data_IF_166947913554
#
_entry.id   IF_166947913554
#
_cell.length_a   1.000
_cell.length_b   1.000
_cell.length_c   1.000
_cell.angle_alpha   90.00
_cell.angle_beta   90.00
_cell.angle_gamma   90.00
#
_symmetry.space_group_name_H-M   'P 1'
#
loop_
_entity.id
_entity.type
_entity.pdbx_description
1 polymer ?
#
# COMPACT_ATOMS: atom_id res chain seq x y z
N UNK A 1 -19.49 58.40 13.87
CA UNK A 1 -20.09 56.53 14.17
C UNK A 1 -21.27 55.86 13.07
N UNK A 2 -20.83 54.60 12.83
CA UNK A 2 -19.92 53.73 13.43
C UNK A 2 -20.09 52.84 12.03
N UNK A 3 -18.55 52.76 11.56
CA UNK A 3 -18.27 51.65 9.91
C UNK A 3 -16.86 51.17 10.70
N UNK A 4 -16.47 51.04 11.85
CA UNK A 4 -15.36 49.85 12.53
C UNK A 4 -15.96 48.75 12.85
N UNK A 5 -17.09 48.30 12.99
CA UNK A 5 -17.92 47.41 13.50
C UNK A 5 -18.08 46.05 12.46
N UNK A 6 -18.09 46.48 11.47
CA UNK A 6 -18.20 45.30 10.15
C UNK A 6 -17.27 45.31 9.46
N UNK A 7 -15.78 45.57 9.82
CA UNK A 7 -14.86 45.54 9.06
C UNK A 7 -14.03 44.09 10.02
N UNK A 8 -14.22 44.23 11.29
CA UNK A 8 -13.81 43.27 12.51
C UNK A 8 -14.42 41.65 12.19
N UNK A 9 -15.95 41.57 11.67
CA UNK A 9 -16.78 40.83 11.85
C UNK A 9 -16.35 39.51 10.60
N UNK A 10 -15.88 40.08 9.40
CA UNK A 10 -15.37 39.65 7.91
C UNK A 10 -14.01 38.76 8.55
N UNK A 11 -13.52 39.27 9.55
CA UNK A 11 -12.09 38.85 9.45
C UNK A 11 -12.24 37.56 10.37
N UNK A 12 -13.12 37.58 11.50
CA UNK A 12 -13.45 36.43 12.50
C UNK A 12 -14.05 35.36 11.36
N UNK A 13 -14.56 35.89 10.49
CA UNK A 13 -15.40 34.59 9.73
C UNK A 13 -14.28 33.90 8.65
N UNK A 14 -12.89 34.62 8.41
CA UNK A 14 -11.93 33.99 7.89
C UNK A 14 -10.61 33.24 8.31
N UNK A 15 -11.60 33.09 9.33
CA UNK A 15 -10.07 31.83 10.49
C UNK A 15 -11.28 31.28 11.34
N UNK A 16 -11.89 30.43 10.35
CA UNK A 16 -12.52 29.47 10.16
C UNK A 16 -11.85 28.43 9.13
N UNK A 17 -10.74 28.42 8.97
CA UNK A 17 -10.04 27.73 7.81
C UNK A 17 -10.37 26.30 8.52
N UNK A 18 -10.94 25.74 7.42
CA UNK A 18 -11.60 24.43 7.97
C UNK A 18 -10.33 23.17 8.09
N UNK A 19 -9.97 23.04 9.27
CA UNK A 19 -9.45 22.07 10.20
C UNK A 19 -11.25 21.19 10.77
N UNK A 20 -11.62 21.15 9.25
CA UNK A 20 -12.40 19.54 9.49
C UNK A 20 -11.07 18.73 9.25
N UNK A 21 -10.51 18.08 9.85
CA UNK A 21 -9.55 17.13 10.36
C UNK A 21 -10.48 16.22 9.39
N UNK A 22 -10.46 15.57 7.73
CA UNK A 22 -11.30 15.00 6.82
C UNK A 22 -11.12 13.95 7.39
N UNK A 23 -12.37 13.40 8.51
CA UNK A 23 -12.40 12.08 8.91
C UNK A 23 -12.08 11.12 8.29
N UNK A 24 -10.68 10.57 7.81
CA UNK A 24 -10.14 9.62 7.28
C UNK A 24 -11.32 8.49 6.67
N UNK A 25 -12.14 8.58 5.75
CA UNK A 25 -12.73 7.51 5.31
C UNK A 25 -12.15 6.70 5.37
N UNK A 26 -13.10 5.46 6.08
CA UNK A 26 -12.40 4.31 6.29
C UNK A 26 -12.33 3.44 5.00
N UNK A 27 -11.28 3.36 4.10
CA UNK A 27 -11.11 2.88 2.72
C UNK A 27 -11.57 1.50 2.50
N UNK A 28 -12.79 0.54 2.02
CA UNK A 28 -12.35 -0.52 1.37
C UNK A 28 -11.48 -0.83 0.51
N UNK A 29 -10.41 -1.87 0.63
CA UNK A 29 -9.97 -2.48 -0.58
C UNK A 29 -9.67 -4.20 -0.62
N UNK A 30 -10.16 -4.19 -1.60
CA UNK A 30 -10.64 -5.79 -2.35
C UNK A 30 -9.74 -6.45 -2.97
N UNK A 31 -9.85 -7.75 -2.17
CA UNK A 31 -8.54 -8.57 -3.53
C UNK A 31 -8.94 -9.88 -3.45
N UNK A 32 -9.07 -11.01 -4.36
CA UNK A 32 -9.06 -12.39 -3.78
C UNK A 32 -8.04 -13.14 -2.93
N UNK A 33 -7.86 -14.24 -3.02
CA UNK A 33 -7.74 -14.25 -1.46
C UNK A 33 -6.31 -15.41 -1.39
N UNK A 34 -5.63 -15.39 -3.14
CA UNK A 34 -4.26 -16.14 -3.00
C UNK A 34 -3.15 -15.21 -2.87
N UNK A 35 -2.16 -15.31 -1.45
CA UNK A 35 -0.64 -14.41 -1.51
C UNK A 35 -0.03 -14.43 -2.27
N UNK A 36 0.51 -13.45 -3.06
CA UNK A 36 2.36 -14.01 -3.70
C UNK A 36 2.50 -12.13 -2.69
N UNK A 37 4.04 -12.09 -3.32
CA UNK A 37 4.95 -11.56 -2.55
C UNK A 37 4.58 -10.04 -2.91
N UNK A 38 4.07 -9.68 -3.88
CA UNK A 38 3.34 -8.28 -4.15
C UNK A 38 2.20 -7.46 -3.53
N UNK A 39 0.96 -8.99 -3.64
CA UNK A 39 -0.14 -8.56 -2.28
C UNK A 39 0.94 -8.44 -1.40
N UNK A 40 1.30 -8.77 -0.66
CA UNK A 40 1.72 -8.64 0.76
C UNK A 40 2.41 -7.04 0.94
N UNK A 41 2.93 -7.08 0.15
CA UNK A 41 3.68 -5.58 -0.15
C UNK A 41 2.53 -4.31 -0.11
N UNK A 42 1.96 -4.78 -1.26
CA UNK A 42 0.81 -3.73 -1.55
C UNK A 42 -0.23 -2.99 -0.47
N UNK A 43 -0.28 -4.11 0.50
CA UNK A 43 -1.35 -3.99 1.38
C UNK A 43 -0.66 -3.70 2.71
N UNK A 44 0.23 -3.79 2.51
CA UNK A 44 1.82 -2.97 3.52
C UNK A 44 1.48 -1.72 3.19
N UNK A 45 1.81 -1.46 1.99
CA UNK A 45 1.37 -0.12 1.60
C UNK A 45 0.32 0.91 1.88
N UNK A 46 -0.58 -0.37 1.81
CA UNK A 46 -2.34 0.62 1.48
C UNK A 46 -2.27 0.68 3.18
N UNK A 47 -1.96 -0.07 4.32
CA UNK A 47 -2.68 0.39 5.46
C UNK A 47 -1.01 1.13 6.18
N UNK A 48 0.13 1.68 5.29
CA UNK A 48 1.17 2.07 6.02
C UNK A 48 1.12 3.71 5.55
N UNK A 49 0.56 4.17 3.90
CA UNK A 49 0.70 5.04 3.42
C UNK A 49 -0.10 5.64 2.35
N UNK A 50 -1.47 5.02 2.62
CA UNK A 50 -2.62 5.56 1.45
C UNK A 50 -3.86 5.32 2.40
N UNK A 51 -3.92 4.62 3.40
CA UNK A 51 -5.11 4.47 4.13
C UNK A 51 -5.09 3.82 5.23
N UNK A 52 -4.81 4.60 6.50
CA UNK A 52 -4.11 3.58 7.87
C UNK A 52 -5.35 2.87 8.91
N UNK A 53 -6.17 3.19 8.55
CA UNK A 53 -7.66 2.07 8.64
C UNK A 53 -7.99 1.54 7.57
N UNK A 54 -7.24 1.44 6.43
CA UNK A 54 -8.12 0.35 5.32
C UNK A 54 -8.35 -1.10 5.82
N UNK A 55 -9.79 -1.62 5.52
CA UNK A 55 -10.45 -2.71 5.54
C UNK A 55 -9.35 -3.68 4.24
N UNK A 56 -8.94 -4.73 4.28
CA UNK A 56 -8.68 -5.12 3.31
C UNK A 56 -9.81 -6.49 3.35
N UNK A 57 -10.38 -6.84 2.36
CA UNK A 57 -11.54 -7.73 1.94
C UNK A 57 -11.27 -8.58 0.99
N UNK A 58 -11.37 -10.28 1.69
CA UNK A 58 -10.94 -10.91 0.54
C UNK A 58 -11.76 -12.07 -0.01
N UNK A 59 -12.11 -12.07 -1.23
CA UNK A 59 -12.96 -12.60 -2.07
C UNK A 59 -12.36 -14.06 -2.64
N UNK A 60 -12.99 -15.23 -3.05
CA UNK A 60 -12.58 -16.49 -3.29
C UNK A 60 -11.81 -16.38 -4.73
N UNK A 61 -10.30 -16.43 -5.26
CA UNK A 61 -9.59 -16.34 -6.33
C UNK A 61 -10.78 -16.87 -8.07
N UNK A 62 -10.70 -16.21 -8.68
CA UNK A 62 -11.67 -16.51 -9.50
C UNK A 62 -13.64 -16.08 -9.52
N UNK A 63 -13.85 -15.08 -8.38
CA UNK A 63 -15.36 -14.28 -8.09
C UNK A 63 -15.13 -13.10 -8.13
N UNK A 64 -15.93 -12.30 -8.57
CA UNK A 64 -16.03 -10.87 -9.02
C UNK A 64 -15.99 -10.13 -7.65
N UNK A 65 -15.15 -9.61 -7.74
CA UNK A 65 -15.04 -7.91 -6.40
C UNK A 65 -16.10 -7.05 -6.56
N UNK A 66 -17.37 -7.12 -5.70
CA UNK A 66 -18.29 -6.61 -5.75
C UNK A 66 -18.09 -5.28 -5.23
N UNK A 67 -17.40 -4.68 -4.22
CA UNK A 67 -17.21 -3.72 -3.45
C UNK A 67 -15.67 -3.16 -3.08
N UNK A 68 -15.57 -1.84 -2.55
CA UNK A 68 -14.24 -1.31 -2.24
C UNK A 68 -13.00 -1.23 -3.73
N UNK A 69 -12.32 -0.90 -3.25
CA UNK A 69 -11.32 -0.53 -4.45
C UNK A 69 -10.49 -2.01 -4.63
N UNK A 70 -10.33 -2.13 -5.84
CA UNK A 70 -10.05 -3.44 -6.90
C UNK A 70 -8.36 -3.43 -6.67
N UNK A 71 -7.86 -4.40 -6.11
CA UNK A 71 -6.22 -4.34 -6.55
C UNK A 71 -5.96 -6.03 -6.53
N UNK A 72 -4.73 -5.97 -7.20
CA UNK A 72 -3.90 -7.27 -7.54
C UNK A 72 -5.18 -8.93 -7.84
N UNK A 73 -5.77 -8.42 -8.88
CA UNK A 73 -6.86 -9.16 -9.43
C UNK A 73 -6.71 -8.77 -11.12
N UNK A 74 -6.87 -9.67 -11.94
CA UNK A 74 -7.20 -9.05 -13.37
C UNK A 74 -7.63 -7.95 -13.88
N UNK A 75 -8.57 -8.00 -13.71
CA UNK A 75 -9.92 -6.71 -13.66
C UNK A 75 -9.65 -5.28 -12.88
N UNK A 76 -8.63 -5.35 -11.95
CA UNK A 76 -8.35 -4.01 -10.71
C UNK A 76 -7.51 -2.96 -11.64
N UNK A 77 -7.55 -1.83 -11.72
CA UNK A 77 -7.08 -0.75 -11.73
C UNK A 77 -5.40 -1.02 -11.56
N UNK A 78 -5.73 -1.53 -10.05
CA UNK A 78 -3.99 -1.63 -9.32
C UNK A 78 -3.45 -3.05 -9.97
N UNK A 79 -3.24 -3.55 -11.18
CA UNK A 79 -2.74 -4.43 -11.50
C UNK A 79 -1.52 -4.63 -10.98
N UNK A 80 -0.42 -6.19 -11.80
CA UNK A 80 0.43 -6.19 -12.20
C UNK A 80 0.09 -6.29 -13.61
N UNK A 81 0.79 -5.49 -14.33
CA UNK A 81 1.23 -5.31 -15.77
C UNK A 81 2.39 -6.19 -16.28
N UNK A 82 2.60 -5.82 -17.77
CA UNK A 82 3.84 -6.71 -17.99
C UNK A 82 5.24 -6.59 -17.98
N UNK A 83 5.05 -4.64 -17.23
CA UNK A 83 6.51 -3.79 -16.84
C UNK A 83 6.08 -3.50 -15.49
N UNK A 84 4.91 -3.80 -14.91
CA UNK A 84 4.95 -3.05 -13.67
C UNK A 84 4.37 -4.04 -12.83
N UNK A 85 4.99 -4.02 -11.44
CA UNK A 85 4.00 -5.12 -10.06
C UNK A 85 2.86 -3.87 -9.93
N UNK A 86 2.05 -4.86 -9.07
CA UNK A 86 0.64 -4.08 -8.54
C UNK A 86 1.16 -2.97 -7.89
N UNK A 87 2.43 -3.14 -6.61
CA UNK A 87 2.86 -1.93 -5.67
C UNK A 87 3.14 -1.31 -6.11
N UNK A 88 3.96 -1.08 -7.35
CA UNK A 88 3.97 0.02 -8.12
C UNK A 88 3.74 0.35 -9.06
N UNK A 89 1.83 0.13 -9.49
CA UNK A 89 1.01 0.78 -9.75
C UNK A 89 0.72 1.92 -8.86
N UNK A 90 0.11 1.06 -7.18
CA UNK A 90 0.03 1.83 -6.55
C UNK A 90 0.88 3.16 -5.97
N UNK A 91 2.34 3.04 -5.86
CA UNK A 91 3.18 4.34 -6.01
C UNK A 91 3.06 5.77 -6.49
N UNK A 92 2.98 5.25 -8.34
CA UNK A 92 2.57 5.98 -8.98
C UNK A 92 1.03 6.70 -8.96
N UNK A 93 0.45 6.03 -8.31
CA UNK A 93 -1.18 6.62 -8.56
C UNK A 93 -1.42 7.51 -6.97
N UNK A 94 -0.29 6.86 -6.15
CA UNK A 94 -0.56 7.81 -4.73
C UNK A 94 0.19 8.91 -4.79
N UNK A 95 1.31 8.78 -5.37
CA UNK A 95 2.32 10.03 -5.82
C UNK A 95 3.25 9.22 -4.64
N UNK A 96 3.46 8.44 -4.21
CA UNK A 96 4.46 8.14 -3.40
C UNK A 96 6.02 7.94 -3.67
N UNK A 97 6.64 8.77 -3.93
CA UNK A 97 8.11 9.30 -4.28
C UNK A 97 9.03 9.06 -3.03
N UNK A 98 8.94 8.46 -2.16
CA UNK A 98 9.88 8.31 -1.08
C UNK A 98 11.14 7.22 -1.50
N UNK A 99 12.26 7.53 -2.09
CA UNK A 99 13.63 6.78 -2.21
C UNK A 99 13.25 5.09 -1.90
N UNK A 100 13.19 5.17 -0.47
CA UNK A 100 13.16 3.73 -0.28
C UNK A 100 11.82 2.57 -0.25
N UNK A 101 10.91 3.55 -0.83
CA UNK A 101 9.63 3.08 -1.64
C UNK A 101 9.21 2.46 -2.87
N UNK A 102 10.41 3.44 -3.61
CA UNK A 102 10.76 3.41 -4.60
C UNK A 102 11.80 2.19 -5.10
N UNK A 103 12.81 2.13 -4.72
CA UNK A 103 13.53 0.96 -4.13
C UNK A 103 13.13 -0.63 -3.62
N UNK A 104 12.26 -0.44 -3.15
CA UNK A 104 11.65 -1.79 -2.39
C UNK A 104 10.41 -1.77 -3.44
N UNK A 105 10.04 -1.09 -4.38
CA UNK A 105 9.37 -1.45 -5.56
C UNK A 105 9.77 -1.96 -6.31
N UNK A 106 11.46 -1.84 -6.67
CA UNK A 106 12.26 -2.39 -7.72
C UNK A 106 12.70 -3.95 -7.13
N UNK A 107 12.39 -4.41 -6.13
CA UNK A 107 13.01 -5.09 -5.67
C UNK A 107 11.26 -6.44 -5.87
N UNK A 108 10.02 -5.94 -5.19
CA UNK A 108 8.71 -6.78 -5.73
C UNK A 108 9.10 -6.79 -7.22
N UNK A 109 9.10 -5.68 -8.37
CA UNK A 109 9.38 -5.99 -9.35
C UNK A 109 10.31 -7.03 -10.02
N UNK A 110 11.41 -7.28 -9.21
CA UNK A 110 12.33 -7.91 -10.10
C UNK A 110 11.86 -9.53 -9.28
N UNK A 111 10.77 -9.21 -8.04
CA UNK A 111 10.32 -10.76 -7.48
C UNK A 111 8.64 -10.94 -8.69
N UNK A 112 8.34 -10.04 -9.48
CA UNK A 112 6.99 -10.69 -9.60
C UNK A 112 6.68 -10.18 -10.93
N UNK A 113 7.70 -9.30 -11.73
CA UNK A 113 8.06 -8.91 -13.01
C UNK A 113 9.29 -9.60 -13.91
N UNK A 114 9.87 -9.62 -13.21
CA UNK A 114 11.51 -10.20 -13.81
C UNK A 114 11.63 -11.22 -13.43
N UNK A 115 9.99 -12.61 -13.72
CA UNK A 115 10.16 -14.22 -13.21
C UNK A 115 11.07 -14.24 -14.13
N UNK A 116 11.34 -14.44 -15.48
CA UNK A 116 11.95 -15.55 -16.10
C UNK A 116 14.04 -15.06 -16.41
N UNK A 117 14.07 -14.20 -16.03
CA UNK A 117 15.04 -13.47 -15.92
C UNK A 117 16.02 -13.66 -14.35
N UNK A 118 17.70 -13.31 -15.06
CA UNK A 118 18.54 -13.31 -13.63
C UNK A 118 18.10 -12.21 -12.62
N UNK A 119 17.82 -12.28 -11.41
CA UNK A 119 17.27 -11.26 -10.45
C UNK A 119 18.58 -10.23 -10.20
N UNK A 120 18.41 -9.45 -10.33
CA UNK A 120 18.94 -8.19 -10.32
C UNK A 120 19.32 -7.43 -8.52
N UNK A 121 18.35 -7.04 -8.03
CA UNK A 121 17.97 -6.81 -6.88
C UNK A 121 19.11 -7.82 -5.82
N UNK A 122 20.15 -6.96 -4.86
CA UNK A 122 20.88 -7.99 -4.06
C UNK A 122 19.64 -8.59 -3.12
N UNK A 123 18.69 -8.19 -2.43
CA UNK A 123 17.69 -8.64 -0.92
C UNK A 123 17.00 -8.96 -1.58
N UNK A 124 16.79 -9.30 -3.27
CA UNK A 124 15.32 -10.21 -3.91
C UNK A 124 15.32 -11.86 -3.24
N UNK A 125 16.40 -12.22 -3.16
CA UNK A 125 16.08 -13.72 -2.77
C UNK A 125 15.52 -13.90 -1.14
N UNK A 126 16.40 -13.22 -0.33
CA UNK A 126 15.79 -13.46 1.00
C UNK A 126 14.73 -12.67 1.14
N UNK A 127 14.14 -11.35 0.77
CA UNK A 127 12.88 -11.00 0.93
C UNK A 127 11.62 -11.88 0.25
N UNK A 128 11.78 -12.32 -1.06
CA UNK A 128 10.97 -13.62 -1.54
C UNK A 128 10.98 -14.32 -0.81
N UNK A 129 12.02 -15.46 0.05
CA UNK A 129 12.45 -16.47 1.02
C UNK A 129 11.50 -16.17 1.90
N UNK A 130 11.10 -14.74 2.36
CA UNK A 130 10.96 -14.74 3.95
C UNK A 130 9.01 -14.26 3.79
N UNK A 131 8.68 -13.59 3.10
CA UNK A 131 7.36 -13.45 2.44
C UNK A 131 7.12 -14.91 1.93
N UNK A 132 7.03 -15.86 1.44
CA UNK A 132 6.83 -16.94 0.55
C UNK A 132 6.82 -18.04 2.03
N UNK A 133 7.79 -18.34 2.91
CA UNK A 133 7.65 -18.61 4.26
C UNK A 133 6.51 -18.47 5.28
N UNK A 134 5.95 -17.17 5.33
CA UNK A 134 4.74 -16.45 5.85
C UNK A 134 3.79 -17.21 4.68
N UNK A 135 3.75 -16.93 3.94
CA UNK A 135 2.30 -17.10 3.16
C UNK A 135 2.01 -18.54 2.85
N UNK A 136 3.08 -19.74 2.97
CA UNK A 136 3.22 -21.04 3.11
C UNK A 136 3.02 -21.30 4.63
N UNK A 137 2.71 -20.35 5.45
CA UNK A 137 3.15 -20.94 6.98
C UNK A 137 2.08 -22.10 7.51
N UNK A 138 2.06 -22.78 8.41
CA UNK A 138 1.00 -23.88 9.15
C UNK A 138 -0.42 -22.88 9.42
N UNK A 139 -0.39 -21.57 9.07
CA UNK A 139 -1.48 -21.00 9.42
C UNK A 139 -2.17 -20.38 8.54
N UNK A 140 -1.51 -20.36 6.94
CA UNK A 140 -2.04 -20.09 5.87
C UNK A 140 -3.83 -19.63 5.66
N UNK A 141 -4.52 -20.50 6.19
CA UNK A 141 -5.81 -20.44 6.30
C UNK A 141 -6.07 -19.40 6.82
N UNK A 142 -5.78 -18.51 7.85
CA UNK A 142 -6.12 -17.53 8.39
C UNK A 142 -5.70 -16.17 7.81
N UNK A 143 -6.51 -15.39 6.42
CA UNK A 143 -5.71 -14.50 5.85
C UNK A 143 -5.05 -13.03 6.52
N UNK A 144 -5.99 -12.69 7.58
CA UNK A 144 -5.50 -11.99 8.72
C UNK A 144 -4.58 -12.21 9.36
N UNK A 145 -3.56 -13.47 9.44
CA UNK A 145 -2.25 -13.88 9.80
C UNK A 145 -1.40 -13.27 8.93
N UNK A 146 -1.63 -14.22 8.07
CA UNK A 146 -0.61 -13.12 6.96
C UNK A 146 -0.32 -12.23 6.87
N UNK A 147 -1.35 -11.21 6.43
CA UNK A 147 -1.29 -9.71 6.68
C UNK A 147 -0.47 -9.02 7.87
N UNK A 148 -0.81 -9.66 8.72
CA UNK A 148 -0.74 -9.13 9.89
C UNK A 148 1.49 -9.73 9.85
N UNK A 149 1.44 -10.69 9.91
CA UNK A 149 2.92 -11.16 9.42
C UNK A 149 3.98 -10.36 8.33
N UNK A 150 2.86 -10.25 6.89
CA UNK A 150 3.14 -9.16 6.19
C UNK A 150 4.08 -7.55 6.18
N UNK A 151 2.68 -6.91 7.20
CA UNK A 151 2.48 -5.99 7.63
C UNK A 151 3.98 -5.60 8.52
N UNK A 152 4.06 -6.93 9.66
CA UNK A 152 5.61 -6.66 10.61
C UNK A 152 6.77 -6.59 9.81
N UNK A 153 7.07 -7.73 8.87
CA UNK A 153 7.93 -7.62 7.75
C UNK A 153 8.50 -6.72 6.96
N UNK A 154 7.58 -6.15 6.30
CA UNK A 154 7.78 -4.77 5.84
C UNK A 154 8.05 -4.05 7.01
N UNK A 155 6.97 -3.30 7.79
CA UNK A 155 7.59 -1.99 8.34
C UNK A 155 8.72 -2.42 9.38
N UNK A 156 9.34 -3.29 9.69
CA UNK A 156 10.77 -3.89 9.92
C UNK A 156 12.25 -3.32 8.45
N UNK A 157 11.55 -3.99 7.62
CA UNK A 157 12.18 -3.90 6.18
C UNK A 157 12.59 -2.40 5.94
N UNK A 158 11.17 -1.35 6.02
CA UNK A 158 11.25 0.07 5.75
C UNK A 158 12.46 0.92 6.76
N UNK A 159 11.91 0.07 8.22
CA UNK A 159 12.87 1.00 9.48
C UNK A 159 13.79 0.53 9.56
N UNK A 160 14.89 -0.99 8.81
CA UNK A 160 16.17 -1.07 8.92
C UNK A 160 16.94 -0.15 7.38
N UNK A 161 16.21 0.21 6.85
CA UNK A 161 17.22 0.71 5.62
C UNK A 161 16.88 2.41 5.28
N UNK A 162 16.56 2.83 6.79
CA UNK A 162 16.86 4.37 7.02
C UNK A 162 18.21 4.91 6.71
N UNK A 163 18.54 6.35 5.79
CA UNK A 163 19.35 5.90 4.69
C UNK A 163 20.93 6.33 5.28
N UNK A 164 21.50 5.71 4.33
CA UNK A 164 23.09 6.24 4.35
C UNK A 164 23.08 7.51 4.15
N UNK A 165 23.68 8.71 5.02
CA UNK A 165 23.80 9.75 4.44
C UNK A 165 24.69 10.00 3.08
N UNK A 166 24.46 10.78 1.78
CA UNK A 166 24.89 11.09 0.80
C UNK A 166 26.15 11.74 1.24
#
# INVERSE_FOLDING_TARGET
MSSIGKILFIFWIVLLVNTVAAEDEKLVFSTWDTFEVDKCASIWLIKRYISPQAEIRFFKKGEPITEGIEFDTPSAKFRRYHNQSTFETLLEHYKLKEEKLIYLGQIIHDIEVNIWEKKIMAETPDLEKTVNAIISSPNKEYKEYIVEQCYQYFSKYESAKTPVPK
#
